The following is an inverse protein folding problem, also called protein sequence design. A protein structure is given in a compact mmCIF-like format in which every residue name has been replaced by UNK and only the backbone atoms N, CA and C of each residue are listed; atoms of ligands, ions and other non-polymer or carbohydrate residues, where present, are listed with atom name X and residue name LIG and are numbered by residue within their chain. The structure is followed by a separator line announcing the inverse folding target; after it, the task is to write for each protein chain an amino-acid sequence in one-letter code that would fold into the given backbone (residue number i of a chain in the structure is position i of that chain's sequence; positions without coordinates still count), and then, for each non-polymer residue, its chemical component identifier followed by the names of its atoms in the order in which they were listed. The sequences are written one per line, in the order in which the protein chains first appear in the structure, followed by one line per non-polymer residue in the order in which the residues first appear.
data_IF_123341597138
#
_entry.id   IF_123341597138
#
_cell.length_a   1.000
_cell.length_b   1.000
_cell.length_c   1.000
_cell.angle_alpha   90.00
_cell.angle_beta   90.00
_cell.angle_gamma   90.00
#
_symmetry.space_group_name_H-M   'P 1'
#
loop_
_entity.id
_entity.type
_entity.pdbx_description
1 polymer ?
#
# COMPACT_ATOMS: atom_id res chain seq x y z
N UNK A 1 -23.18 -13.07 -19.07
CA UNK A 1 -21.94 -11.15 -18.75
C UNK A 1 -21.83 -11.27 -17.73
N UNK A 2 -20.61 -11.04 -17.18
CA UNK A 2 -20.54 -10.90 -16.32
C UNK A 2 -20.35 -9.19 -15.57
N UNK A 3 -21.19 -9.45 -14.18
CA UNK A 3 -21.47 -8.15 -13.97
C UNK A 3 -20.43 -7.93 -13.11
N UNK A 4 -20.06 -5.87 -12.81
CA UNK A 4 -18.63 -5.80 -12.47
C UNK A 4 -19.54 -5.22 -10.75
N UNK A 5 -19.76 -6.48 -10.00
CA UNK A 5 -20.58 -5.88 -9.02
C UNK A 5 -19.56 -6.23 -7.36
N UNK A 6 -19.25 -5.41 -6.46
CA UNK A 6 -18.82 -5.55 -5.25
C UNK A 6 -19.80 -5.75 -4.50
N UNK A 7 -20.00 -7.01 -3.97
CA UNK A 7 -20.72 -7.47 -2.82
C UNK A 7 -19.83 -7.44 -1.26
N UNK A 8 -19.86 -7.18 -0.11
CA UNK A 8 -19.15 -6.30 0.81
C UNK A 8 -20.25 -6.27 1.89
N UNK A 9 -20.82 -7.89 2.59
CA UNK A 9 -22.03 -8.08 3.27
C UNK A 9 -21.85 -7.26 5.28
N UNK A 10 -20.60 -7.75 5.39
CA UNK A 10 -19.82 -7.05 6.42
C UNK A 10 -19.77 -5.79 6.48
N UNK A 11 -20.51 -4.48 7.45
CA UNK A 11 -20.14 -3.27 7.58
C UNK A 11 -18.95 -3.07 7.78
N UNK A 12 -18.45 -3.71 8.74
CA UNK A 12 -16.76 -3.20 9.21
C UNK A 12 -15.65 -3.61 7.94
N UNK A 13 -15.97 -4.60 6.98
CA UNK A 13 -15.45 -4.86 6.18
C UNK A 13 -15.69 -3.66 5.14
N UNK A 14 -16.69 -3.30 5.04
CA UNK A 14 -17.23 -2.14 3.84
C UNK A 14 -16.42 -0.56 4.66
N UNK A 15 -16.74 -0.52 5.86
CA UNK A 15 -15.73 0.62 6.43
C UNK A 15 -14.24 0.29 6.39
N UNK A 16 -13.57 -0.57 6.41
CA UNK A 16 -12.10 -0.81 6.14
C UNK A 16 -12.11 -0.28 4.83
N UNK A 17 -12.54 -0.88 3.66
CA UNK A 17 -12.38 -0.36 2.04
C UNK A 17 -12.89 1.22 2.05
N UNK A 18 -14.07 1.72 2.75
CA UNK A 18 -13.97 2.93 2.42
C UNK A 18 -13.12 4.22 3.08
N UNK A 19 -12.25 3.34 4.05
CA UNK A 19 -11.03 4.23 4.74
C UNK A 19 -10.20 4.10 4.04
N UNK A 20 -9.56 2.81 3.54
CA UNK A 20 -8.68 2.70 2.53
C UNK A 20 -8.57 3.53 1.46
N UNK A 21 -9.89 4.01 0.91
CA UNK A 21 -9.89 4.27 -0.50
C UNK A 21 -9.89 5.78 -0.45
N UNK A 22 -10.39 6.26 1.10
CA UNK A 22 -10.54 7.46 1.49
C UNK A 22 -8.80 8.24 1.65
N UNK A 23 -8.01 7.18 2.18
CA UNK A 23 -6.48 7.80 2.32
C UNK A 23 -6.02 7.54 0.72
N UNK A 24 -6.54 6.87 0.45
CA UNK A 24 -5.96 6.89 -1.82
C UNK A 24 -6.60 8.07 -2.71
N UNK A 25 -7.51 8.52 -2.01
CA UNK A 25 -8.19 9.85 -3.10
C UNK A 25 -7.39 10.84 -1.86
N UNK A 26 -6.76 10.75 -0.92
CA UNK A 26 -6.31 12.06 -0.20
C UNK A 26 -4.80 12.37 -0.89
N UNK A 27 -4.45 11.48 -1.40
CA UNK A 27 -2.90 11.19 -1.97
C UNK A 27 -3.21 11.51 -3.57
N UNK A 28 -4.28 11.05 -4.38
CA UNK A 28 -4.66 11.28 -5.48
C UNK A 28 -5.92 11.45 -6.11
N UNK A 29 -6.49 12.36 -6.26
CA UNK A 29 -8.02 12.85 -6.17
C UNK A 29 -8.65 12.27 -7.91
N UNK A 30 -7.98 11.40 -8.61
CA UNK A 30 -8.25 10.41 -9.47
C UNK A 30 -7.35 9.31 -9.65
N UNK A 31 -7.30 8.62 -8.07
CA UNK A 31 -6.66 7.45 -7.98
C UNK A 31 -7.80 6.25 -8.41
N UNK A 32 -7.18 5.44 -8.96
CA UNK A 32 -7.86 4.09 -9.51
C UNK A 32 -7.83 2.86 -8.33
N UNK A 33 -8.27 1.98 -8.64
CA UNK A 33 -8.42 0.72 -7.66
C UNK A 33 -8.62 -0.21 -8.81
N UNK A 34 -7.51 -0.73 -8.43
CA UNK A 34 -7.25 -2.59 -9.48
C UNK A 34 -7.66 -3.50 -7.96
N UNK A 35 -9.19 -4.09 -8.14
CA UNK A 35 -10.27 -5.27 -7.54
C UNK A 35 -9.31 -6.64 -8.33
N UNK A 36 -9.31 -7.33 -7.06
CA UNK A 36 -8.39 -8.99 -8.06
C UNK A 36 -9.14 -10.22 -6.77
N UNK A 37 -10.63 -10.58 -6.98
CA UNK A 37 -10.56 -11.62 -6.29
C UNK A 37 -9.16 -12.64 -5.97
N UNK A 38 -8.94 -12.81 -4.73
CA UNK A 38 -8.27 -13.62 -3.77
C UNK A 38 -9.37 -15.18 -3.30
N UNK A 39 -9.50 -16.02 -3.68
CA UNK A 39 -10.10 -17.45 -3.83
C UNK A 39 -11.37 -17.00 -3.69
N UNK A 40 -12.23 -17.85 -2.56
CA UNK A 40 -13.97 -17.54 -2.82
C UNK A 40 -14.22 -16.31 -2.15
N UNK A 41 -13.63 -15.64 -1.07
CA UNK A 41 -14.66 -14.43 -0.48
C UNK A 41 -13.35 -13.31 0.22
N UNK A 42 -12.19 -12.95 -0.68
CA UNK A 42 -11.41 -12.35 -0.35
C UNK A 42 -11.38 -11.16 -1.54
N UNK A 43 -11.66 -9.96 -1.80
CA UNK A 43 -10.94 -8.92 -2.66
C UNK A 43 -9.76 -8.13 -2.09
N UNK A 44 -8.93 -8.42 -3.10
CA UNK A 44 -7.53 -7.45 -3.11
C UNK A 44 -7.68 -5.94 -3.71
N UNK A 45 -7.62 -5.06 -2.57
CA UNK A 45 -7.53 -4.04 -3.62
C UNK A 45 -6.59 -3.01 -3.74
N UNK A 46 -5.75 -2.54 -5.17
CA UNK A 46 -4.62 -2.28 -4.92
C UNK A 46 -5.03 -0.81 -5.43
N UNK A 47 -3.88 -0.13 -4.93
CA UNK A 47 -3.91 1.68 -5.23
C UNK A 47 -2.36 1.76 -5.48
N UNK A 48 -1.84 2.19 -6.57
CA UNK A 48 -0.84 3.38 -6.81
C UNK A 48 -0.58 4.39 -6.22
N UNK A 49 0.52 4.56 -5.01
CA UNK A 49 0.95 5.58 -4.41
C UNK A 49 2.02 6.99 -5.21
N UNK A 50 1.66 8.50 -4.95
CA UNK A 50 2.82 9.53 -5.40
C UNK A 50 3.93 8.92 -5.31
N UNK A 51 4.78 7.68 -4.42
CA UNK A 51 5.58 7.44 -3.87
C UNK A 51 5.95 6.57 -4.43
N UNK A 52 5.75 5.88 -6.00
CA UNK A 52 6.12 4.88 -7.19
C UNK A 52 5.95 3.81 -5.82
N UNK A 53 4.81 3.57 -5.24
CA UNK A 53 4.43 2.20 -4.20
C UNK A 53 3.49 1.86 -4.61
N UNK A 54 2.86 0.40 -4.30
CA UNK A 54 1.61 0.00 -4.21
C UNK A 54 0.94 0.09 -3.08
N UNK A 55 -0.39 0.22 -2.63
CA UNK A 55 -0.61 -0.17 -1.68
C UNK A 55 -1.77 -0.88 -1.62
N UNK A 56 -1.87 -2.06 -0.70
CA UNK A 56 -2.68 -3.30 -0.61
C UNK A 56 -3.87 -2.91 0.56
N UNK A 57 -5.46 -3.07 0.22
CA UNK A 57 -5.73 -3.87 1.31
C UNK A 57 -6.79 -4.81 0.70
N UNK A 58 -6.75 -5.81 1.72
CA UNK A 58 -7.56 -7.44 1.48
C UNK A 58 -8.87 -7.18 2.20
N UNK A 59 -9.93 -7.14 1.95
CA UNK A 59 -11.09 -7.48 2.41
C UNK A 59 -12.28 -8.84 2.52
N UNK A 60 -12.92 -9.03 3.30
CA UNK A 60 -13.87 -10.13 2.58
C UNK A 60 -14.84 -9.77 1.91
N UNK A 61 -15.34 -9.78 0.78
CA UNK A 61 -16.16 -9.30 -0.32
C UNK A 61 -16.11 -10.18 -1.45
N UNK A 62 -17.21 -10.44 -2.40
CA UNK A 62 -17.51 -10.98 -3.53
C UNK A 62 -17.03 -9.87 -4.51
N UNK A 63 -16.32 -10.24 -5.59
CA UNK A 63 -16.45 -9.75 -6.77
C UNK A 63 -17.09 -10.19 -7.57
N UNK A 64 -17.83 -9.73 -8.62
CA UNK A 64 -18.86 -10.42 -10.31
C UNK A 64 -17.78 -10.72 -10.91
N UNK A 65 -16.45 -10.09 -11.10
CA UNK A 65 -15.29 -10.27 -12.31
C UNK A 65 -13.72 -10.73 -11.41
N UNK A 66 -13.12 -11.69 -11.99
CA UNK A 66 -11.84 -11.77 -11.69
C UNK A 66 -10.51 -10.77 -11.31
N UNK A 67 -10.91 -9.43 -12.21
CA UNK A 67 -9.95 -8.54 -12.13
C UNK A 67 -10.45 -7.11 -12.63
N UNK A 68 -10.63 -6.21 -11.95
CA UNK A 68 -11.25 -5.06 -12.74
C UNK A 68 -10.32 -3.51 -12.27
N UNK A 69 -9.99 -2.80 -12.78
CA UNK A 69 -9.62 -1.42 -12.05
C UNK A 69 -11.01 -0.29 -12.57
N UNK A 70 -10.74 0.40 -11.40
CA UNK A 70 -12.10 1.18 -11.42
C UNK A 70 -12.01 2.54 -10.70
N UNK A 71 -12.37 3.73 -11.02
CA UNK A 71 -12.44 5.33 -10.05
C UNK A 71 -12.52 4.70 -8.76
N UNK A 72 -11.49 5.23 -7.31
CA UNK A 72 -11.60 4.93 -6.08
C UNK A 72 -12.71 5.63 -5.61
N UNK A 73 -13.22 6.80 -6.29
CA UNK A 73 -14.22 7.58 -5.75
C UNK A 73 -15.17 7.19 -6.21
N UNK A 74 -15.78 5.90 -7.39
CA UNK A 74 -16.97 5.59 -7.46
C UNK A 74 -17.47 4.39 -6.50
N UNK A 75 -16.08 3.58 -6.11
CA UNK A 75 -16.29 2.66 -5.52
C UNK A 75 -17.00 3.39 -4.09
N UNK A 76 -15.83 4.28 -3.36
CA UNK A 76 -15.91 5.16 -2.25
C UNK A 76 -17.37 5.17 -2.10
N UNK A 77 -18.29 6.32 -3.33
CA UNK A 77 -19.53 7.00 -3.36
C UNK A 77 -20.82 5.27 -3.10
N UNK A 78 -19.99 4.44 -4.40
CA UNK A 78 -21.15 3.23 -3.51
C UNK A 78 -21.14 2.59 -2.21
N UNK A 79 -19.99 2.30 -1.80
CA UNK A 79 -19.74 1.87 -0.18
C UNK A 79 -20.84 2.75 0.78
N UNK A 80 -21.02 3.81 0.49
CA UNK A 80 -21.60 4.63 1.25
C UNK A 80 -23.20 4.73 0.81
N UNK A 81 -23.61 4.74 -0.16
CA UNK A 81 -24.91 5.40 -0.96
C UNK A 81 -26.01 3.71 -1.32
N UNK A 82 -25.01 2.52 -0.84
CA UNK A 82 -26.07 0.91 -1.63
C UNK A 82 -25.11 0.30 -1.50
N UNK A 83 -25.52 -1.39 -1.30
CA UNK A 83 -24.47 -2.50 -1.23
C UNK A 83 -26.14 -3.42 -1.75
N UNK A 84 -25.43 -4.34 -3.19
CA UNK A 84 -24.23 -4.28 -3.69
C UNK A 84 -23.76 -2.96 -4.46
N UNK A 85 -22.49 -2.54 -4.39
CA UNK A 85 -21.83 -1.85 -5.62
C UNK A 85 -21.72 -1.70 -6.78
N UNK A 86 -22.45 -1.24 -7.68
CA UNK A 86 -22.12 -1.41 -9.16
C UNK A 86 -20.38 -0.30 -9.34
N UNK A 87 -19.33 -0.86 -10.04
CA UNK A 87 -18.23 -0.69 -10.34
C UNK A 87 -18.49 -0.20 -11.83
N UNK A 88 -19.45 -0.20 -12.28
CA UNK A 88 -19.59 0.71 -13.56
C UNK A 88 -18.45 0.56 -14.69
N UNK A 89 -17.97 1.32 -15.71
CA UNK A 89 -17.07 0.62 -16.29
C UNK A 89 -15.86 0.81 -15.67
N UNK A 90 -15.00 -0.41 -16.43
CA UNK A 90 -13.79 -0.41 -16.64
C UNK A 90 -12.59 0.79 -16.90
N UNK A 91 -11.99 0.84 -16.34
CA UNK A 91 -10.78 1.98 -16.24
C UNK A 91 -8.82 0.61 -16.62
N UNK A 92 -9.02 0.11 -16.69
CA UNK A 92 -8.60 -1.23 -16.91
C UNK A 92 -7.43 -0.21 -17.61
N UNK A 93 -6.98 0.90 -18.37
CA UNK A 93 -5.88 1.27 -19.48
C UNK A 93 -5.01 2.14 -18.55
N UNK A 94 -5.83 2.87 -17.23
CA UNK A 94 -5.44 3.72 -16.82
C UNK A 94 -4.28 3.03 -15.58
N UNK A 95 -4.17 1.57 -15.26
CA UNK A 95 -3.47 0.96 -14.75
C UNK A 95 -2.35 0.79 -15.20
N UNK A 96 -1.03 0.87 -14.56
CA UNK A 96 0.11 1.58 -15.16
C UNK A 96 1.13 0.59 -13.90
N UNK A 97 2.31 -0.42 -14.57
CA UNK A 97 2.46 -1.33 -13.86
C UNK A 97 2.19 -2.71 -13.63
N UNK A 98 3.49 -4.06 -13.14
CA UNK A 98 2.92 -4.99 -12.62
C UNK A 98 2.19 -5.19 -10.95
N UNK A 99 1.52 -5.82 -10.84
CA UNK A 99 0.90 -6.54 -9.31
C UNK A 99 2.35 -7.36 -8.86
N UNK A 100 2.66 -6.92 -7.68
CA UNK A 100 3.80 -8.25 -7.05
C UNK A 100 3.03 -9.41 -7.35
N UNK A 101 4.09 -10.90 -6.88
CA UNK A 101 3.59 -11.86 -7.19
C UNK A 101 2.33 -12.25 -5.69
N UNK A 102 1.42 -12.87 -6.08
CA UNK A 102 0.50 -13.74 -4.62
C UNK A 102 1.34 -14.23 -3.76
N UNK A 103 2.47 -14.92 -4.08
CA UNK A 103 3.30 -15.11 -2.96
C UNK A 103 4.49 -15.44 -3.13
N UNK A 104 5.57 -16.52 -2.91
CA UNK A 104 6.76 -16.37 -3.15
C UNK A 104 7.44 -15.23 -1.97
N UNK A 105 7.13 -14.26 -0.97
CA UNK A 105 7.37 -13.29 -0.47
C UNK A 105 8.24 -14.04 0.94
N UNK A 106 9.40 -14.14 1.12
CA UNK A 106 9.92 -14.32 1.73
C UNK A 106 10.10 -13.56 3.03
N UNK A 107 10.17 -13.81 4.31
CA UNK A 107 9.69 -12.85 5.51
C UNK A 107 11.34 -12.95 6.16
N UNK A 108 11.99 -11.09 5.97
CA UNK A 108 13.06 -11.19 6.37
C UNK A 108 13.18 -10.17 7.69
N UNK A 109 12.62 -9.45 8.25
CA UNK A 109 12.34 -9.35 9.95
C UNK A 109 11.63 -8.68 10.00
N UNK A 110 10.61 -8.67 11.84
CA UNK A 110 10.22 -7.81 11.87
C UNK A 110 10.82 -6.27 12.64
N UNK A 111 10.23 -5.09 12.19
CA UNK A 111 10.59 -4.01 12.67
C UNK A 111 9.39 -3.52 13.36
N UNK A 112 9.74 -2.48 14.56
CA UNK A 112 8.84 -1.93 15.93
C UNK A 112 8.24 -0.59 14.65
N UNK A 113 7.11 -0.65 14.79
CA UNK A 113 6.44 0.23 13.92
C UNK A 113 6.52 1.56 14.41
N UNK A 114 6.55 1.66 15.17
CA UNK A 114 6.66 3.07 16.40
C UNK A 114 8.38 3.98 15.30
N UNK A 115 9.14 2.91 15.00
CA UNK A 115 10.41 3.17 14.72
C UNK A 115 10.27 4.12 12.64
N UNK A 116 9.49 3.45 12.55
CA UNK A 116 8.63 3.46 10.84
C UNK A 116 8.32 4.75 10.89
N UNK A 117 6.82 5.02 12.35
CA UNK A 117 6.44 6.51 11.99
C UNK A 117 7.33 7.67 12.68
N UNK A 118 8.95 7.05 13.31
CA UNK A 118 9.36 8.39 13.45
C UNK A 118 9.92 9.17 12.28
N UNK A 119 10.74 7.39 11.98
CA UNK A 119 11.27 8.11 10.30
C UNK A 119 10.49 9.24 9.51
N UNK A 120 8.97 8.57 9.06
CA UNK A 120 8.42 9.57 8.38
C UNK A 120 8.22 10.61 9.19
N UNK A 121 8.34 10.93 10.42
CA UNK A 121 7.58 12.27 11.20
C UNK A 121 9.22 13.02 10.51
N UNK A 122 10.19 12.77 10.98
CA UNK A 122 11.39 13.20 10.48
C UNK A 122 11.41 13.32 9.09
N UNK A 123 11.75 12.71 8.44
CA UNK A 123 11.28 12.42 7.01
C UNK A 123 10.62 13.73 6.21
N UNK A 124 9.39 13.44 6.74
CA UNK A 124 8.44 15.06 6.46
C UNK A 124 8.79 16.40 6.73
N UNK A 125 9.47 16.77 7.84
CA UNK A 125 10.23 17.76 8.61
C UNK A 125 11.37 17.76 7.53
N UNK A 126 12.40 16.89 7.36
CA UNK A 126 13.31 17.11 6.31
C UNK A 126 13.09 17.45 4.84
N UNK A 127 11.42 16.94 4.00
CA UNK A 127 10.72 17.74 3.08
C UNK A 127 10.39 18.52 3.04
N UNK A 128 9.86 19.04 4.28
CA UNK A 128 8.87 20.53 4.47
C UNK A 128 10.41 21.58 4.19
N UNK A 129 12.03 21.13 4.58
CA UNK A 129 12.80 22.48 4.96
C UNK A 129 13.87 22.37 3.39
N UNK A 130 13.61 21.23 2.55
CA UNK A 130 13.98 20.85 1.12
C UNK A 130 13.15 20.66 0.28
N UNK A 131 11.76 20.50 -0.30
CA UNK A 131 10.99 20.73 -0.83
C UNK A 131 10.87 21.85 -2.17
N UNK A 132 10.17 20.79 -2.91
CA UNK A 132 10.02 22.25 -3.98
C UNK A 132 8.43 21.63 -4.28
N UNK A 133 8.14 22.64 -4.92
CA UNK A 133 6.11 22.52 -5.48
C UNK A 133 6.00 21.04 -5.82
N UNK A 134 7.24 20.21 -6.29
CA UNK A 134 6.95 18.73 -6.82
C UNK A 134 6.86 17.57 -5.33
N UNK A 135 6.85 18.35 -4.42
CA UNK A 135 7.28 17.38 -3.15
C UNK A 135 8.65 17.28 -3.06
N UNK A 136 8.88 15.67 -1.96
CA UNK A 136 9.88 15.65 -1.20
C UNK A 136 11.26 15.58 -2.83
N UNK A 137 12.70 15.72 -2.12
CA UNK A 137 13.56 15.70 -3.48
C UNK A 137 13.33 13.96 -3.50
N UNK A 138 13.65 13.89 -4.74
CA UNK A 138 13.65 11.74 -5.31
C UNK A 138 14.63 11.32 -4.12
N UNK A 139 16.36 11.89 -3.98
CA UNK A 139 17.17 11.70 -3.03
C UNK A 139 16.74 11.20 -1.77
N UNK A 140 15.86 11.92 -1.00
CA UNK A 140 14.82 12.22 0.29
C UNK A 140 14.55 10.64 -0.02
N UNK A 141 13.40 10.38 -0.83
CA UNK A 141 12.27 9.61 -0.99
C UNK A 141 13.25 7.98 -1.56
N UNK A 142 14.15 8.02 -1.86
CA UNK A 142 14.94 6.75 -2.39
C UNK A 142 16.36 6.30 -1.60
N UNK A 143 16.40 7.41 -0.17
CA UNK A 143 17.24 6.82 0.66
C UNK A 143 17.04 5.88 1.54
N UNK A 144 17.96 4.63 1.57
CA UNK A 144 17.77 3.68 2.30
C UNK A 144 17.48 4.22 4.00
N UNK A 145 16.61 4.01 4.69
CA UNK A 145 15.95 4.52 5.99
C UNK A 145 16.03 3.52 7.43
N UNK A 146 15.70 2.06 6.79
CA UNK A 146 15.73 1.02 7.23
C UNK A 146 16.82 -0.49 6.40
N UNK A 147 17.55 -1.17 6.80
CA UNK A 147 18.23 -1.74 6.64
C UNK A 147 17.91 -3.06 7.58
N UNK A 148 17.38 -4.48 7.11
CA UNK A 148 17.20 -5.30 7.76
C UNK A 148 18.05 -6.62 7.07
N UNK A 149 18.37 -7.40 7.91
CA UNK A 149 18.76 -8.54 7.48
C UNK A 149 18.24 -10.15 8.00
N UNK A 150 17.75 -10.18 6.92
CA UNK A 150 17.08 -12.27 6.72
C UNK A 150 17.93 -13.08 7.46
N UNK A 151 17.04 -14.39 8.40
CA UNK A 151 17.84 -15.31 8.57
C UNK A 151 18.44 -16.12 7.57
N UNK A 152 19.06 -15.91 6.57
CA UNK A 152 19.48 -16.29 5.23
C UNK A 152 20.76 -15.74 4.69
N UNK A 153 20.69 -14.86 5.40
CA UNK A 153 21.82 -13.29 5.65
C UNK A 153 21.00 -12.60 4.15
N UNK A 154 20.26 -12.67 4.16
CA UNK A 154 19.76 -11.86 2.66
C UNK A 154 19.31 -10.12 3.37
N UNK A 155 20.12 -9.09 2.53
CA UNK A 155 19.72 -8.11 3.03
C UNK A 155 18.62 -7.05 2.21
N UNK A 156 18.15 -6.59 3.21
CA UNK A 156 16.98 -5.59 2.16
C UNK A 156 17.19 -4.27 2.67
N UNK A 157 17.28 -3.27 2.10
CA UNK A 157 16.87 -2.15 2.50
C UNK A 157 15.38 -1.38 1.84
N UNK A 158 14.65 -1.03 3.30
CA UNK A 158 13.66 -0.15 2.71
C UNK A 158 13.59 1.56 2.70
N UNK A 159 13.55 1.85 1.42
CA UNK A 159 13.36 3.30 1.21
C UNK A 159 12.63 4.11 1.46
N UNK A 160 12.80 5.55 1.72
CA UNK A 160 11.90 6.19 2.30
C UNK A 160 10.46 6.65 2.01
N UNK A 161 10.36 6.34 0.79
CA UNK A 161 9.11 6.51 0.28
C UNK A 161 8.45 5.35 0.50
N UNK A 162 8.51 4.17 0.56
CA UNK A 162 8.00 3.02 1.33
C UNK A 162 7.39 3.03 2.35
N UNK A 163 8.43 3.96 3.31
CA UNK A 163 7.74 4.41 4.75
C UNK A 163 6.93 5.50 4.96
N UNK A 164 6.96 6.41 3.94
CA UNK A 164 5.73 7.49 3.55
C UNK A 164 4.57 7.49 3.28
N UNK A 165 4.43 6.05 2.21
CA UNK A 165 3.70 5.37 1.70
C UNK A 165 2.99 4.42 2.67
N UNK A 166 3.24 3.45 3.66
CA UNK A 166 2.91 3.25 4.30
C UNK A 166 2.14 3.93 5.49
N UNK A 167 3.14 4.88 5.64
CA UNK A 167 1.96 6.29 7.11
C UNK A 167 1.08 6.62 6.67
N UNK A 168 0.96 7.35 5.29
CA UNK A 168 -0.01 8.22 4.11
C UNK A 168 -1.37 6.88 4.46
N UNK A 169 -0.79 5.95 3.95
CA UNK A 169 -2.53 4.86 3.72
C UNK A 169 -2.85 4.32 5.21
N UNK A 170 -2.17 5.13 6.44
CA UNK A 170 -2.53 5.03 7.26
C UNK A 170 -2.86 3.50 8.17
N UNK A 171 -1.69 2.52 7.43
CA UNK A 171 -1.53 1.00 7.93
C UNK A 171 -1.41 0.68 9.19
N UNK A 172 -1.11 1.43 9.60
CA UNK A 172 -0.37 1.14 11.40
C UNK A 172 -1.32 1.71 12.44
N UNK A 173 -1.88 0.93 13.16
CA UNK A 173 -2.33 1.19 14.28
C UNK A 173 -1.84 2.50 15.09
N UNK A 174 -2.66 3.34 15.75
CA UNK A 174 -2.77 4.33 16.56
C UNK A 174 -3.58 4.51 17.15
N UNK A 175 -3.67 5.72 18.36
CA UNK A 175 -4.11 6.39 19.02
C UNK A 175 -4.54 7.91 18.69
N UNK A 176 -5.43 7.97 18.38
CA UNK A 176 -6.09 9.57 17.83
C UNK A 176 -6.62 9.60 16.51
N UNK A 177 -6.30 11.19 16.10
CA UNK A 177 -6.06 11.08 14.50
C UNK A 177 -5.27 10.87 13.33
N UNK A 178 -4.07 11.19 14.02
CA UNK A 178 -3.00 10.43 13.23
C UNK A 178 -1.96 10.27 13.83
N UNK A 179 -1.12 9.27 13.32
CA UNK A 179 0.08 8.53 13.55
C UNK A 179 0.92 9.39 14.03
N UNK A 180 1.22 8.91 15.34
CA UNK A 180 2.30 9.54 15.87
C UNK A 180 3.03 8.53 16.83
N UNK A 181 4.70 8.42 16.54
CA UNK A 181 5.50 7.13 16.90
C UNK A 181 5.36 7.37 18.79
N UNK A 182 4.82 8.28 19.35
CA UNK A 182 4.65 7.86 21.12
C UNK A 182 3.38 7.45 21.13
N UNK A 183 2.05 7.39 19.73
CA UNK A 183 0.83 6.57 20.31
C UNK A 183 0.60 5.13 19.18
N UNK A 184 1.43 4.71 18.93
CA UNK A 184 2.13 3.52 18.59
C UNK A 184 2.44 2.14 20.34
N UNK A 185 1.42 1.64 19.58
CA UNK A 185 1.45 0.22 20.76
C UNK A 185 3.20 -0.19 20.64
N UNK A 186 3.91 -0.02 21.86
CA UNK A 186 5.09 -0.85 21.74
C UNK A 186 5.60 -1.99 21.02
N UNK A 187 4.42 -2.84 21.05
CA UNK A 187 4.22 -4.25 20.15
C UNK A 187 3.81 -4.22 19.29
N UNK A 188 3.42 -3.07 18.23
CA UNK A 188 3.39 -2.91 17.07
C UNK A 188 4.22 -3.10 16.49
N UNK A 189 4.63 -4.29 15.11
CA UNK A 189 5.53 -4.29 14.29
C UNK A 189 4.95 -4.36 12.98
N UNK A 190 5.97 -3.84 12.22
CA UNK A 190 5.50 -4.52 10.72
C UNK A 190 6.82 -4.92 10.23
N UNK A 191 5.91 -6.28 9.23
CA UNK A 191 6.93 -7.49 8.74
C UNK A 191 7.35 -6.81 7.45
N UNK A 192 8.74 -7.44 7.35
CA UNK A 192 9.56 -6.86 6.24
C UNK A 192 10.09 -8.18 5.40
N UNK A 193 9.35 -8.27 4.00
CA UNK A 193 8.84 -8.97 2.89
C UNK A 193 9.70 -8.72 2.10
N UNK A 194 10.17 -9.74 1.53
CA UNK A 194 11.14 -9.37 0.30
C UNK A 194 10.59 -11.03 -0.94
N UNK A 195 10.45 -10.56 -2.24
CA UNK A 195 11.14 -11.67 -3.41
C UNK A 195 12.13 -11.09 -4.40
N UNK A 196 12.87 -11.64 -4.98
CA UNK A 196 14.01 -11.19 -6.20
C UNK A 196 13.36 -9.94 -6.29
N UNK A 197 12.74 -9.61 -6.77
CA UNK A 197 11.97 -8.20 -7.30
C UNK A 197 10.90 -7.89 -6.83
N UNK A 198 10.72 -7.84 -5.55
CA UNK A 198 10.18 -6.98 -4.85
C UNK A 198 10.08 -6.65 -3.06
N UNK A 199 10.05 -5.67 -2.68
CA UNK A 199 9.91 -5.35 -1.19
C UNK A 199 8.16 -5.50 -0.75
N UNK A 200 8.11 -5.51 0.18
CA UNK A 200 6.64 -5.49 0.83
C UNK A 200 6.68 -5.01 2.27
N UNK A 201 6.39 -4.28 2.76
CA UNK A 201 6.01 -3.77 4.30
C UNK A 201 4.55 -4.57 4.31
N UNK A 202 4.11 -5.03 5.07
CA UNK A 202 3.35 -5.84 5.88
C UNK A 202 2.98 -5.22 7.31
N UNK A 203 2.03 -4.60 7.59
CA UNK A 203 1.16 -3.60 8.42
C UNK A 203 0.21 -4.25 9.22
N UNK A 204 -1.14 -3.83 9.76
CA UNK A 204 -1.99 -4.48 10.73
C UNK A 204 -3.09 -4.08 9.46
N UNK A 205 -3.52 -2.94 9.15
CA UNK A 205 -4.14 -2.84 7.94
C UNK A 205 -4.39 -2.53 6.41
N UNK A 206 -3.34 -3.23 6.24
CA UNK A 206 -2.62 -3.55 5.08
C UNK A 206 -0.80 -3.74 4.37
N UNK A 207 -0.93 -3.22 3.07
CA UNK A 207 0.69 -3.71 3.07
C UNK A 207 0.82 -2.46 2.20
N UNK A 208 2.46 -2.30 1.89
CA UNK A 208 2.84 -1.39 0.83
C UNK A 208 4.08 -2.49 0.30
N UNK A 209 4.01 -2.41 -1.22
CA UNK A 209 5.28 -3.21 -1.58
C UNK A 209 5.56 -2.16 -2.91
N UNK A 210 6.64 -2.11 -3.19
CA UNK A 210 7.62 -1.73 -4.15
C UNK A 210 8.57 -2.79 -4.49
N UNK A 211 8.52 -2.35 -6.15
CA UNK A 211 9.12 -3.22 -7.29
C UNK A 211 10.92 -2.67 -7.13
N UNK A 212 11.58 -3.93 -6.40
CA UNK A 212 12.87 -3.91 -5.86
C UNK A 212 14.01 -3.83 -7.62
N UNK A 213 14.73 -3.17 -8.47
CA UNK A 213 15.08 -3.14 -9.26
C UNK A 213 16.27 -4.13 -8.91
N UNK A 214 16.80 -5.86 -9.48
CA UNK A 214 18.03 -5.71 -9.36
C UNK A 214 18.93 -4.96 -10.45
N UNK A 215 19.66 -4.34 -9.83
CA UNK A 215 21.33 -3.89 -11.31
C UNK A 215 21.43 -4.99 -11.39
N UNK A 216 21.40 -5.39 -12.96
CA UNK A 216 22.25 -6.28 -13.31
C UNK A 216 23.88 -5.57 -13.37
N UNK A 217 24.40 -6.74 -13.00
CA UNK A 217 25.60 -6.20 -12.89
C UNK A 217 26.28 -5.55 -14.42
N UNK A 218 26.50 -4.72 -15.29
CA UNK A 218 27.14 -4.36 -16.02
C UNK A 218 28.28 -4.54 -15.93
N UNK A 219 29.09 -5.80 -15.63
CA UNK A 219 30.49 -5.91 -16.20
C UNK A 219 30.55 -5.91 -17.17
N UNK A 220 31.53 -4.44 -17.81
CA UNK A 220 32.16 -5.03 -19.44
C UNK A 220 33.11 -5.86 -18.92
N UNK A 221 33.04 -7.20 -19.92
CA UNK A 221 34.02 -8.36 -20.58
C UNK A 221 35.46 -7.24 -21.31
#
# INVERSE_FOLDING_TARGET
MQQRILHTPDPAERENLATFLTHALRLDEAAVVRLRKRGSSLVSAWVTTGFETLAVRTVTAELGVDDVTVGADTVLTGLRTGHPVDLGYSLDSAWRGALPPADGFAHIEDVPARALVDLAERGAEVAREHGTSHGPPASLLDQPVVTVTGADGRVVEVPMRVVFALTAMDFIPHAGEKAQANRIQATEVVRVRATRTWLRLDARYGSVARRIGGSIPLSPS
#
